data_IF_030234585798
#
_entry.id   IF_030234585798
#
_cell.length_a   1.000
_cell.length_b   1.000
_cell.length_c   1.000
_cell.angle_alpha   90.00
_cell.angle_beta   90.00
_cell.angle_gamma   90.00
#
_symmetry.space_group_name_H-M   'P 1'
#
loop_
_entity.id
_entity.type
_entity.pdbx_description
1 polymer ?
#
# COMPACT_ATOMS: atom_id res chain seq x y z
N UNK A 1 4.90 -8.73 -15.41
CA UNK A 1 4.14 -7.49 -14.54
C UNK A 1 3.34 -8.38 -13.62
N UNK A 2 3.15 -9.08 -12.87
CA UNK A 2 1.75 -9.36 -12.44
C UNK A 2 0.60 -8.77 -11.90
N UNK A 3 1.03 -7.46 -11.64
CA UNK A 3 0.11 -6.24 -11.53
C UNK A 3 -0.09 -5.32 -11.94
N UNK A 4 0.42 -5.59 -13.35
CA UNK A 4 0.54 -4.47 -14.51
C UNK A 4 1.35 -3.86 -14.31
N UNK A 5 1.70 -2.27 -14.95
CA UNK A 5 2.24 -1.38 -14.32
C UNK A 5 1.53 -0.04 -14.11
N UNK A 6 -0.13 0.23 -14.59
CA UNK A 6 -0.50 1.13 -14.13
C UNK A 6 -0.52 1.04 -12.61
N UNK A 7 -0.69 2.36 -11.95
CA UNK A 7 -0.56 2.54 -10.71
C UNK A 7 -2.26 2.35 -10.31
N UNK A 8 -2.23 1.96 -8.65
CA UNK A 8 -3.92 1.22 -7.99
C UNK A 8 -4.56 2.78 -7.83
N UNK A 9 -5.56 2.55 -8.23
CA UNK A 9 -6.94 3.37 -8.26
C UNK A 9 -7.17 4.17 -7.16
N UNK A 10 -7.14 3.50 -6.11
CA UNK A 10 -7.35 4.14 -4.49
C UNK A 10 -6.14 4.88 -4.37
N UNK A 11 -5.01 4.61 -4.84
CA UNK A 11 -3.70 5.28 -4.76
C UNK A 11 -3.83 6.70 -5.61
N UNK A 12 -4.32 6.36 -6.72
CA UNK A 12 -4.21 7.33 -7.44
C UNK A 12 -5.25 8.84 -7.31
N UNK A 13 -6.63 8.46 -6.71
CA UNK A 13 -7.57 9.05 -5.83
C UNK A 13 -7.18 10.01 -4.93
N UNK A 14 -6.36 9.10 -3.88
CA UNK A 14 -5.32 9.87 -2.54
C UNK A 14 -4.46 10.49 -2.59
N UNK A 15 -3.45 10.64 -3.87
CA UNK A 15 -2.50 10.96 -3.76
C UNK A 15 -2.33 12.30 -3.55
N UNK A 16 -3.40 12.79 -4.29
CA UNK A 16 -3.44 14.61 -3.86
C UNK A 16 -3.67 14.82 -2.21
N UNK A 17 -3.29 14.23 -1.24
CA UNK A 17 -2.66 14.31 -0.41
C UNK A 17 -1.58 14.83 0.15
N UNK A 18 -0.64 14.34 -0.28
CA UNK A 18 0.95 14.52 -1.08
C UNK A 18 1.17 15.48 -1.69
N UNK A 19 2.37 16.39 -1.57
CA UNK A 19 2.78 17.55 -2.26
C UNK A 19 4.22 17.35 -3.27
N UNK A 20 4.53 17.55 -4.40
CA UNK A 20 6.22 17.40 -4.74
C UNK A 20 7.02 17.21 -3.87
N UNK A 21 8.12 16.62 -3.81
CA UNK A 21 9.15 16.89 -2.31
C UNK A 21 9.27 16.14 -0.82
N UNK A 22 7.95 15.65 -1.15
CA UNK A 22 7.36 14.62 0.57
C UNK A 22 7.91 13.54 0.04
N UNK A 23 8.07 12.86 1.21
CA UNK A 23 8.77 11.51 1.85
C UNK A 23 7.41 10.75 1.51
N UNK A 24 7.68 9.21 0.63
CA UNK A 24 6.41 8.69 0.76
C UNK A 24 7.10 6.91 0.86
N UNK A 25 6.33 6.55 1.84
CA UNK A 25 7.32 5.40 1.67
C UNK A 25 6.16 3.93 0.68
N UNK A 26 6.28 3.15 0.17
CA UNK A 26 5.65 2.18 -0.89
C UNK A 26 5.83 0.69 -0.03
N UNK A 27 4.92 0.37 1.03
CA UNK A 27 5.53 -0.85 1.51
C UNK A 27 4.37 -2.10 0.88
N UNK A 28 5.76 -3.33 0.66
CA UNK A 28 5.64 -4.82 -0.06
C UNK A 28 5.14 -4.15 -1.65
N UNK A 29 6.11 -3.54 -2.41
CA UNK A 29 5.22 -2.59 -3.27
C UNK A 29 5.68 -3.47 -4.58
N UNK A 30 6.47 -4.51 -4.48
CA UNK A 30 5.89 -5.82 -5.92
C UNK A 30 7.26 -5.23 -6.60
N UNK A 31 6.22 -4.96 -8.02
CA UNK A 31 7.29 -4.69 -9.23
C UNK A 31 7.31 -3.22 -9.44
N UNK A 32 6.89 -2.19 -8.51
CA UNK A 32 7.26 -1.00 -8.46
C UNK A 32 5.89 0.24 -8.93
N UNK A 33 4.98 -0.56 -9.65
CA UNK A 33 3.75 0.56 -10.57
C UNK A 33 3.49 1.46 -9.52
N UNK A 34 2.97 1.48 -8.20
CA UNK A 34 3.10 2.26 -7.11
C UNK A 34 3.60 3.70 -6.89
N UNK A 35 5.40 2.92 -6.68
CA UNK A 35 6.49 3.80 -6.28
C UNK A 35 6.72 4.27 -7.37
N UNK A 36 7.20 3.72 -8.66
CA UNK A 36 7.16 4.47 -10.04
C UNK A 36 6.43 6.15 -10.51
N UNK A 37 5.18 5.30 -10.09
CA UNK A 37 3.99 6.66 -10.67
C UNK A 37 4.10 7.82 -9.60
N UNK A 38 4.02 7.37 -7.93
CA UNK A 38 4.53 8.71 -6.85
C UNK A 38 5.64 9.48 -7.57
N UNK A 39 6.60 8.98 -7.94
CA UNK A 39 8.00 9.18 -8.04
C UNK A 39 7.46 10.25 -9.27
N UNK A 40 6.80 9.77 -10.11
CA UNK A 40 6.57 10.69 -11.16
C UNK A 40 6.12 12.08 -11.59
N UNK A 41 5.38 11.59 -9.85
CA UNK A 41 4.72 13.18 -9.26
C UNK A 41 5.32 14.19 -8.58
N UNK A 42 6.61 13.89 -8.63
CA UNK A 42 7.81 14.80 -7.79
C UNK A 42 8.04 14.21 -6.77
N UNK A 43 7.11 13.40 -6.08
CA UNK A 43 7.53 12.84 -4.71
C UNK A 43 9.08 12.05 -4.55
N UNK A 44 9.69 12.06 -2.99
CA UNK A 44 10.58 11.68 -2.78
C UNK A 44 10.04 9.78 -2.10
N UNK A 45 10.48 8.83 -2.98
CA UNK A 45 9.67 7.21 -2.62
C UNK A 45 10.36 6.57 -2.25
N UNK A 46 10.65 6.00 -1.24
CA UNK A 46 11.22 4.87 -0.71
C UNK A 46 9.89 3.62 -1.01
N UNK A 47 11.15 2.38 -1.27
CA UNK A 47 9.92 1.14 -1.56
C UNK A 47 10.27 0.08 -1.07
N UNK A 48 10.22 -0.86 -0.72
CA UNK A 48 10.93 -2.46 -0.10
C UNK A 48 9.56 -3.33 -0.51
N UNK A 49 10.35 -4.65 -1.10
CA UNK A 49 9.19 -5.79 -1.01
C UNK A 49 10.51 -6.59 -1.05
N UNK A 50 9.85 -8.01 -0.18
CA UNK A 50 10.62 -9.29 -0.01
C UNK A 50 11.05 -9.78 -1.53
N UNK A 51 10.75 -9.77 -2.59
CA UNK A 51 11.00 -10.08 -3.76
C UNK A 51 11.95 -9.62 -4.36
N UNK A 52 13.41 -9.85 -4.28
CA UNK A 52 14.50 -9.61 -5.52
C UNK A 52 14.37 -9.25 -6.53
N UNK A 53 13.36 -10.46 -7.11
CA UNK A 53 13.24 -10.65 -8.66
C UNK A 53 11.94 -9.33 -8.63
N UNK A 54 10.76 -9.32 -7.80
CA UNK A 54 9.83 -7.85 -7.83
C UNK A 54 10.60 -6.44 -7.73
N UNK A 55 11.80 -6.65 -6.89
CA UNK A 55 12.27 -4.89 -6.51
C UNK A 55 13.21 -5.40 -8.51
N UNK A 56 14.30 -6.13 -8.50
CA UNK A 56 14.92 -5.76 -9.74
C UNK A 56 13.86 -5.43 -10.82
N UNK A 57 12.65 -5.43 -11.31
CA UNK A 57 11.67 -5.48 -11.88
C UNK A 57 11.02 -4.06 -11.92
N UNK A 58 11.28 -3.55 -10.69
CA UNK A 58 10.63 -2.02 -9.88
C UNK A 58 11.83 -0.97 -10.40
N UNK A 59 12.87 -1.33 -10.41
CA UNK A 59 14.16 -1.14 -11.16
C UNK A 59 14.43 -0.75 -12.73
N UNK A 60 14.05 -1.13 -13.13
CA UNK A 60 14.08 -1.47 -14.54
C UNK A 60 12.57 -0.54 -14.66
N UNK A 61 11.46 -0.85 -14.38
CA UNK A 61 10.35 0.14 -14.30
C UNK A 61 10.58 1.49 -14.10
N UNK A 62 11.55 1.71 -12.91
CA UNK A 62 11.65 3.45 -12.74
C UNK A 62 12.62 3.89 -13.99
N UNK A 63 13.46 3.14 -14.26
CA UNK A 63 14.94 3.89 -15.21
C UNK A 63 13.90 3.85 -16.49
N UNK A 64 13.21 2.98 -16.85
CA UNK A 64 11.98 3.25 -18.57
C UNK A 64 11.61 4.50 -18.40
N UNK A 65 11.21 4.96 -16.74
CA UNK A 65 10.27 5.78 -16.96
C UNK A 65 10.67 7.43 -16.71
N UNK A 66 12.30 7.04 -15.99
CA UNK A 66 13.31 8.08 -16.72
C UNK A 66 13.33 8.73 -14.71
N UNK A 67 12.70 8.11 -13.64
CA UNK A 67 12.52 8.32 -12.13
C UNK A 67 13.58 7.62 -11.24
N UNK A 68 13.14 8.89 -10.27
CA UNK A 68 14.48 7.70 -9.32
C UNK A 68 13.60 7.58 -8.07
N UNK A 69 13.84 6.31 -7.53
CA UNK A 69 12.69 5.22 -6.68
C UNK A 69 13.71 4.66 -5.54
N UNK A 70 14.36 5.00 -3.87
CA UNK A 70 15.33 4.04 -3.41
C UNK A 70 14.28 2.44 -3.21
N UNK A 71 14.79 1.91 -3.84
CA UNK A 71 14.38 0.46 -3.50
C UNK A 71 15.09 -0.52 -2.77
N UNK A 72 15.07 -1.28 -1.62
CA UNK A 72 15.03 -2.26 -0.56
C UNK A 72 14.70 -4.10 -0.89
N UNK A 73 15.34 -4.32 -0.92
CA UNK A 73 14.93 -5.92 -0.93
C UNK A 73 14.52 -6.37 0.95
N UNK A 74 13.18 -6.22 1.47
CA UNK A 74 13.30 -6.26 2.78
C UNK A 74 11.76 -7.26 3.00
N UNK A 75 12.05 -8.22 4.07
CA UNK A 75 10.41 -8.52 4.59
C UNK A 75 10.22 -7.19 5.40
N UNK A 76 8.78 -7.28 5.96
CA UNK A 76 8.09 -6.48 6.94
C UNK A 76 8.66 -6.37 8.16
N UNK A 77 9.04 -7.33 8.94
CA UNK A 77 9.54 -7.68 9.85
C UNK A 77 11.22 -7.56 10.15
N UNK A 78 11.92 -7.34 9.27
CA UNK A 78 13.58 -7.06 8.83
C UNK A 78 13.58 -5.53 8.19
N UNK A 79 12.42 -4.58 7.72
CA UNK A 79 12.61 -3.51 7.36
C UNK A 79 13.17 -2.76 8.44
N UNK A 80 13.95 -1.63 8.23
CA UNK A 80 14.38 -0.60 8.98
C UNK A 80 13.41 0.51 9.29
N UNK A 81 12.15 0.21 10.09
CA UNK A 81 11.47 1.11 10.05
C UNK A 81 11.70 2.76 10.99
N UNK A 82 12.23 3.48 10.02
CA UNK A 82 12.43 4.59 11.25
C UNK A 82 11.44 5.74 11.40
N UNK A 83 10.97 5.79 12.54
CA UNK A 83 9.90 6.65 13.21
C UNK A 83 10.23 7.97 12.69
N UNK A 84 8.80 8.55 12.34
CA UNK A 84 8.37 10.29 12.00
C UNK A 84 9.00 10.56 10.13
N UNK A 85 9.74 9.22 9.72
CA UNK A 85 10.39 9.67 8.58
C UNK A 85 9.30 10.09 7.47
N UNK A 86 8.25 9.93 7.59
CA UNK A 86 7.74 9.48 6.37
C UNK A 86 6.42 10.77 6.28
N UNK A 87 6.32 11.70 5.08
CA UNK A 87 4.93 12.47 4.67
C UNK A 87 3.63 11.86 4.56
N UNK A 88 4.06 10.81 4.12
CA UNK A 88 2.99 9.00 3.33
C UNK A 88 3.32 8.16 3.31
N UNK A 89 2.39 6.80 3.74
CA UNK A 89 2.55 5.84 3.54
C UNK A 89 1.90 4.83 2.74
N UNK A 90 2.13 4.22 1.32
CA UNK A 90 1.10 3.49 0.62
C UNK A 90 1.03 2.27 1.08
N UNK A 91 0.16 1.88 1.47
CA UNK A 91 0.07 0.09 1.85
C UNK A 91 -1.06 0.00 1.09
N UNK A 92 -0.66 -1.41 -0.09
CA UNK A 92 -1.77 -1.43 -1.56
C UNK A 92 -1.75 -2.55 -1.30
N UNK A 93 -2.54 -3.51 -1.01
CA UNK A 93 -2.84 -4.98 -0.61
C UNK A 93 -1.83 -5.68 0.00
N UNK A 94 -1.74 -5.58 1.39
CA UNK A 94 -0.67 -5.83 1.94
C UNK A 94 -0.78 -7.03 3.27
N UNK A 95 -2.13 -7.78 2.38
CA UNK A 95 -2.79 -8.79 2.91
C UNK A 95 -2.35 -9.94 3.16
N UNK A 96 -0.67 -10.04 2.68
CA UNK A 96 0.05 -11.05 3.12
C UNK A 96 0.12 -11.81 4.89
N UNK A 97 0.18 -10.79 5.46
CA UNK A 97 0.30 -10.40 6.85
C UNK A 97 -1.00 -11.24 7.44
N UNK A 98 -0.59 -12.07 8.37
CA UNK A 98 -1.88 -12.91 9.32
C UNK A 98 -1.89 -12.41 10.40
N UNK A 99 -2.59 -11.88 11.39
CA UNK A 99 -3.03 -11.32 12.42
C UNK A 99 -2.26 -11.11 13.12
N UNK A 100 -0.95 -11.40 13.60
CA UNK A 100 0.09 -11.48 14.14
C UNK A 100 0.91 -10.75 13.79
N UNK A 101 1.22 -10.97 12.57
CA UNK A 101 2.60 -9.94 11.67
C UNK A 101 1.57 -8.40 11.38
N UNK A 102 0.52 -9.08 11.29
CA UNK A 102 -0.79 -7.57 10.63
C UNK A 102 -0.68 -6.49 12.03
N UNK A 103 -0.60 -6.92 12.94
CA UNK A 103 -0.43 -6.06 13.98
C UNK A 103 0.66 -5.27 14.19
N UNK A 104 2.07 -6.17 13.79
CA UNK A 104 3.25 -5.56 13.94
C UNK A 104 3.34 -4.54 12.93
N UNK A 105 3.01 -4.95 11.78
CA UNK A 105 2.69 -4.11 10.45
C UNK A 105 2.61 -2.61 10.73
N UNK A 106 1.22 -2.83 11.31
CA UNK A 106 0.29 -1.76 11.31
C UNK A 106 0.93 -0.61 12.22
N UNK A 107 1.15 -1.40 13.26
CA UNK A 107 1.95 -0.47 14.07
C UNK A 107 3.13 0.65 14.05
N UNK A 108 3.89 -0.05 12.70
CA UNK A 108 4.62 0.22 12.34
C UNK A 108 4.43 1.13 11.09
N UNK A 109 3.60 0.96 10.19
CA UNK A 109 2.94 1.67 9.63
C UNK A 109 2.39 3.27 9.71
N UNK A 110 2.17 3.23 11.38
CA UNK A 110 1.24 4.68 12.39
C UNK A 110 2.79 5.37 12.30
N UNK A 111 3.60 4.19 13.38
CA UNK A 111 4.87 4.85 13.87
C UNK A 111 5.86 5.46 13.03
N UNK A 112 5.67 5.13 11.32
CA UNK A 112 6.96 5.51 10.69
C UNK A 112 6.54 6.96 10.15
N UNK A 113 4.95 7.59 10.39
CA UNK A 113 4.51 8.27 9.82
C UNK A 113 5.15 9.72 10.70
N UNK A 114 5.02 10.97 10.11
CA UNK A 114 5.37 11.96 11.00
C UNK A 114 4.18 12.16 11.01
N UNK A 115 3.79 13.47 12.56
CA UNK A 115 3.02 13.85 12.76
C UNK A 115 1.83 15.24 11.27
N UNK A 116 0.78 15.05 10.97
CA UNK A 116 0.16 15.67 10.12
C UNK A 116 0.55 14.58 8.80
N UNK A 117 1.03 13.29 8.75
CA UNK A 117 1.85 12.55 7.65
C UNK A 117 0.24 11.42 7.42
N UNK A 118 0.16 10.88 6.31
CA UNK A 118 -1.18 10.33 5.91
C UNK A 118 -0.80 9.28 5.33
N UNK A 119 -1.58 8.23 5.81
CA UNK A 119 -1.31 6.58 5.41
C UNK A 119 -2.71 6.61 4.67
N UNK A 120 -2.56 5.77 3.04
CA UNK A 120 -3.08 5.44 2.57
C UNK A 120 -3.11 4.01 2.06
N UNK A 121 -4.10 3.16 2.28
CA UNK A 121 -4.27 1.74 2.13
C UNK A 121 -5.20 1.31 1.66
N UNK A 122 -5.30 0.46 0.65
CA UNK A 122 -6.46 -0.48 0.25
C UNK A 122 -6.19 -2.21 0.39
N UNK A 123 -7.23 -2.55 0.68
CA UNK A 123 -7.30 -4.44 1.03
C UNK A 123 -8.21 -4.49 0.19
N UNK A 124 -8.84 -6.23 -0.14
CA UNK A 124 -9.96 -7.07 0.24
C UNK A 124 -10.44 -7.16 1.09
N UNK A 125 -12.42 -7.07 1.25
CA UNK A 125 -13.06 -7.25 2.17
C UNK A 125 -13.83 -9.07 2.51
N UNK A 126 -13.89 -9.73 3.40
CA UNK A 126 -14.32 -11.29 3.53
C UNK A 126 -15.22 -11.20 2.21
N UNK A 127 -16.19 -10.28 1.34
CA UNK A 127 -17.04 -10.71 0.82
C UNK A 127 -16.39 -11.12 -0.27
N UNK A 128 -14.98 -10.78 -0.82
CA UNK A 128 -14.07 -11.34 -2.16
C UNK A 128 -14.02 -13.08 -2.06
N UNK A 129 -13.98 -13.48 -1.11
CA UNK A 129 -13.79 -15.26 -1.03
C UNK A 129 -15.40 -15.57 -1.99
N UNK A 130 -16.37 -14.84 -2.12
CA UNK A 130 -17.74 -15.03 -2.62
C UNK A 130 -17.15 -15.26 -4.36
N UNK A 131 -16.27 -14.29 -4.99
CA UNK A 131 -16.20 -13.80 -5.92
C UNK A 131 -14.77 -14.25 -6.64
N UNK A 132 -13.58 -14.85 -5.55
CA UNK A 132 -12.42 -15.25 -6.11
C UNK A 132 -11.62 -15.20 -7.42
N UNK A 133 -11.69 -13.52 -7.27
CA UNK A 133 -10.99 -13.10 -8.72
C UNK A 133 -9.98 -12.32 -8.16
N UNK A 134 -9.37 -12.98 -7.16
CA UNK A 134 -8.24 -12.43 -6.51
C UNK A 134 -8.29 -12.23 -5.04
N UNK A 135 -7.02 -11.64 -3.70
CA UNK A 135 -6.47 -11.92 -2.93
C UNK A 135 -6.54 -12.98 -2.25
N UNK A 136 -6.29 -12.58 -0.74
CA UNK A 136 -5.84 -14.20 0.05
C UNK A 136 -6.87 -14.94 0.41
N UNK A 137 -6.87 -16.33 0.42
CA UNK A 137 -7.88 -17.20 0.39
C UNK A 137 -8.67 -17.46 1.68
N UNK A 138 -7.51 -16.80 2.96
CA UNK A 138 -7.98 -16.84 4.10
C UNK A 138 -9.04 -15.77 4.98
N UNK A 139 -9.59 -15.36 5.45
CA UNK A 139 -10.91 -14.72 6.11
C UNK A 139 -9.89 -14.08 7.23
N UNK A 140 -8.81 -14.24 7.54
CA UNK A 140 -8.28 -13.40 8.62
C UNK A 140 -6.90 -12.69 8.13
N UNK A 141 -6.88 -12.83 6.70
CA UNK A 141 -6.10 -11.50 6.17
C UNK A 141 -7.32 -10.63 5.70
N UNK A 142 -8.26 -10.81 5.41
CA UNK A 142 -8.68 -10.17 5.22
C UNK A 142 -9.32 -8.98 6.24
N UNK A 143 -9.60 -7.20 5.55
CA UNK A 143 -9.90 -6.43 6.35
C UNK A 143 -11.44 -5.74 6.69
N UNK A 144 -11.70 -5.73 7.60
CA UNK A 144 -13.30 -4.99 8.21
C UNK A 144 -13.10 -3.87 8.06
N UNK A 145 -14.09 -2.72 8.22
CA UNK A 145 -14.12 -1.45 8.83
C UNK A 145 -13.85 -1.17 10.34
N UNK A 146 -14.98 -2.04 10.95
CA UNK A 146 -14.20 -2.32 11.95
C UNK A 146 -12.95 -2.43 12.60
N UNK A 147 -12.31 -3.35 11.93
CA UNK A 147 -11.22 -3.48 12.53
C UNK A 147 -10.33 -2.81 12.28
N UNK A 148 -10.21 -2.17 10.88
CA UNK A 148 -9.30 -1.29 10.83
C UNK A 148 -9.83 0.67 11.98
N UNK A 149 -10.37 0.57 11.83
CA UNK A 149 -10.90 1.90 12.90
C UNK A 149 -10.02 1.12 14.12
N UNK A 150 -10.44 -0.01 14.88
CA UNK A 150 -9.78 -0.34 16.21
C UNK A 150 -7.89 -0.41 15.99
N UNK A 151 -7.56 -0.40 14.88
CA UNK A 151 -6.11 -0.89 14.36
C UNK A 151 -5.57 0.58 14.18
N UNK A 152 -6.04 1.63 13.85
CA UNK A 152 -5.91 2.64 13.24
C UNK A 152 -6.34 3.86 14.37
N UNK A 153 -6.92 3.52 15.43
CA UNK A 153 -7.53 4.41 16.34
C UNK A 153 -7.03 5.97 16.44
N UNK A 154 -5.15 5.71 16.43
CA UNK A 154 -4.57 6.37 16.81
C UNK A 154 -4.34 8.02 16.13
N UNK A 155 -5.32 7.58 14.88
CA UNK A 155 -4.58 8.49 13.67
C UNK A 155 -6.34 8.71 13.54
N UNK A 156 -6.44 10.22 12.84
CA UNK A 156 -7.60 10.94 12.60
C UNK A 156 -8.08 10.14 11.03
N UNK A 157 -8.72 9.49 11.00
CA UNK A 157 -9.96 8.55 9.56
C UNK A 157 -10.44 9.66 9.18
N UNK A 158 -9.55 9.69 7.63
CA UNK A 158 -10.65 10.91 7.10
C UNK A 158 -11.59 10.41 5.95
N UNK A 159 -11.01 9.38 5.53
CA UNK A 159 -12.09 8.25 4.75
C UNK A 159 -11.53 6.98 5.20
N UNK A 160 -12.91 6.20 5.40
CA UNK A 160 -13.33 4.26 5.43
C UNK A 160 -14.34 3.69 4.52
N UNK A 161 -14.28 3.48 3.89
CA UNK A 161 -15.49 3.08 3.05
C UNK A 161 -15.20 1.54 2.62
N UNK A 162 -15.89 0.58 2.92
CA UNK A 162 -16.07 -0.44 1.60
C UNK A 162 -16.63 -0.39 0.75
N UNK A 163 -16.16 -1.17 -0.73
CA UNK A 163 -16.85 -0.36 -1.76
C UNK A 163 -16.96 -1.74 -2.53
N UNK A 164 -17.27 -1.82 -4.38
CA UNK A 164 -17.26 -3.07 -4.71
C UNK A 164 -16.79 -2.31 -6.13
N UNK A 165 -15.85 -2.84 -7.10
CA UNK A 165 -15.37 -2.64 -8.27
C UNK A 165 -14.62 -3.28 -9.30
N UNK A 166 -14.64 -3.13 -10.56
CA UNK A 166 -14.35 -4.15 -11.68
C UNK A 166 -12.44 -3.80 -11.40
N UNK A 167 -11.79 -4.87 -11.18
CA UNK A 167 -10.31 -4.79 -11.04
C UNK A 167 -9.43 -4.95 -12.67
N UNK A 168 -8.51 -4.23 -12.77
CA UNK A 168 -8.09 -4.60 -13.83
C UNK A 168 -6.54 -4.28 -13.70
N UNK A 169 -5.68 -4.79 -12.48
CA UNK A 169 -4.40 -4.67 -12.07
C UNK A 169 -3.73 -5.78 -12.43
N UNK A 170 -3.65 -5.73 -13.68
CA UNK A 170 -2.73 -7.08 -14.32
C UNK A 170 -3.40 -8.43 -13.71
N UNK A 171 -2.71 -9.56 -14.17
CA UNK A 171 -3.62 -10.88 -14.13
C UNK A 171 -3.74 -11.16 -12.41
N UNK A 172 -3.59 -10.51 -11.72
CA UNK A 172 -2.90 -11.18 -9.99
C UNK A 172 -4.14 -10.43 -9.51
N UNK A 173 -4.73 -9.25 -9.96
CA UNK A 173 -5.65 -8.37 -9.52
C UNK A 173 -6.97 -7.91 -10.30
N UNK A 174 -8.09 -9.00 -11.02
CA UNK A 174 -8.85 -9.33 -12.35
C UNK A 174 -9.76 -9.31 -11.95
N UNK A 175 -10.92 -8.46 -11.88
CA UNK A 175 -12.06 -9.03 -11.85
C UNK A 175 -13.01 -8.16 -11.00
N UNK A 176 -14.36 -8.43 -10.70
CA UNK A 176 -15.38 -7.68 -9.68
C UNK A 176 -14.80 -8.31 -8.53
N UNK A 177 -14.43 -7.18 -7.54
CA UNK A 177 -14.10 -7.18 -6.21
C UNK A 177 -14.44 -6.33 -5.15
N UNK A 178 -14.46 -7.15 -3.67
CA UNK A 178 -14.81 -6.23 -2.45
C UNK A 178 -13.76 -5.79 -1.65
N UNK A 179 -13.82 -5.07 -1.91
CA UNK A 179 -12.69 -3.75 -1.60
C UNK A 179 -12.98 -2.98 0.14
N UNK A 180 -11.88 -2.46 0.50
CA UNK A 180 -12.29 -1.69 1.56
C UNK A 180 -10.73 -0.26 1.46
N UNK A 181 -11.35 0.98 1.35
CA UNK A 181 -9.95 2.05 1.12
C UNK A 181 -10.13 2.45 2.95
N UNK A 182 -8.77 2.89 3.04
CA UNK A 182 -8.47 3.85 4.64
C UNK A 182 -7.54 5.08 3.88
N UNK A 183 -7.93 6.05 4.37
CA UNK A 183 -7.14 7.09 4.27
C UNK A 183 -7.05 7.98 5.86
N UNK A 184 -6.00 7.77 6.55
CA UNK A 184 -6.10 8.48 7.69
C UNK A 184 -4.84 9.46 7.86
N UNK A 185 -4.96 10.23 8.61
CA UNK A 185 -3.62 11.28 9.04
C UNK A 185 -3.54 11.15 10.73
N UNK A 186 -2.38 11.00 10.60
CA UNK A 186 -1.31 11.33 11.65
C UNK A 186 -1.48 12.35 12.71
N UNK A 187 -2.11 12.39 13.99
CA UNK A 187 -2.09 13.65 14.63
C UNK A 187 -0.87 14.45 15.15
#
# INVERSE_FOLDING_TARGET
FLFGTAPNAWLCAHAGAWQPGQRVLCVADGEGRNSVWLASRGLDVEAFDISDVGVAKARALAAEQGVSVNFAVSDCDAYAWTPGAYDGVAAIFVQFADPAMRARLFANLIRCLKPGGTLVLQGYTPKQLDYRTGGPPHVSHLYTQPMLREAFAELDIVELREYEAELAEGSGHCGHSALVGLVARRR
#
